data_IF_867925795548
#
_entry.id   IF_867925795548
#
_cell.length_a   1.000
_cell.length_b   1.000
_cell.length_c   1.000
_cell.angle_alpha   90.00
_cell.angle_beta   90.00
_cell.angle_gamma   90.00
#
_symmetry.space_group_name_H-M   'P 1'
#
loop_
_entity.id
_entity.type
_entity.pdbx_description
1 polymer ?
#
# COMPACT_ATOMS: atom_id res chain seq x y z
N UNK A 1 2.52 2.19 13.82
CA UNK A 1 3.78 0.99 13.57
C UNK A 1 3.51 0.20 14.22
N UNK A 2 3.89 0.01 15.87
CA UNK A 2 3.94 -1.38 16.32
C UNK A 2 2.94 -2.72 16.12
N UNK A 3 1.71 -2.02 16.18
CA UNK A 3 0.55 -2.93 15.82
C UNK A 3 0.79 -3.32 14.68
N UNK A 4 1.19 -2.78 13.94
CA UNK A 4 1.26 -3.15 12.06
C UNK A 4 2.41 -4.51 12.01
N UNK A 5 3.53 -4.20 12.81
CA UNK A 5 4.62 -4.97 12.65
C UNK A 5 4.33 -6.37 13.87
N UNK A 6 3.08 -6.05 14.85
CA UNK A 6 2.66 -7.46 15.38
C UNK A 6 1.79 -7.94 14.65
N UNK A 7 0.92 -7.69 13.75
CA UNK A 7 0.23 -8.23 12.63
C UNK A 7 0.74 -8.95 11.59
N UNK A 8 1.60 -8.58 10.86
CA UNK A 8 2.47 -9.46 9.88
C UNK A 8 2.91 -10.36 10.60
N UNK A 9 3.13 -10.68 11.55
CA UNK A 9 3.91 -12.03 12.27
C UNK A 9 2.88 -13.43 11.78
N UNK A 10 1.28 -13.04 11.60
CA UNK A 10 0.38 -13.49 11.23
C UNK A 10 0.29 -13.81 9.35
N UNK A 11 1.27 -13.19 8.70
CA UNK A 11 1.67 -13.35 7.26
C UNK A 11 2.98 -14.25 6.94
N UNK A 12 3.79 -14.61 7.86
CA UNK A 12 5.13 -15.11 8.20
C UNK A 12 4.50 -16.79 7.21
N UNK A 13 3.44 -17.24 7.63
CA UNK A 13 3.67 -18.47 6.98
C UNK A 13 2.92 -18.51 5.37
N UNK A 14 4.11 -19.12 4.31
CA UNK A 14 4.40 -19.50 2.80
C UNK A 14 2.42 -19.03 2.29
N UNK A 15 2.85 -18.02 1.25
CA UNK A 15 1.23 -18.06 0.80
C UNK A 15 0.85 -19.55 0.29
N UNK A 16 0.18 -20.43 1.00
CA UNK A 16 0.00 -21.82 -0.24
C UNK A 16 -0.21 -20.75 -1.21
N UNK A 17 1.08 -21.27 -2.10
CA UNK A 17 0.26 -20.97 -3.53
C UNK A 17 -1.08 -22.10 -4.11
N UNK A 18 -1.90 -21.06 -4.57
CA UNK A 18 -3.45 -21.32 -4.93
C UNK A 18 -3.05 -22.14 -6.01
N UNK A 19 -2.58 -23.45 -5.73
CA UNK A 19 -2.72 -24.48 -6.84
C UNK A 19 -3.69 -24.81 -7.50
N UNK A 20 -4.29 -23.84 -8.95
CA UNK A 20 -4.86 -24.13 -9.70
C UNK A 20 -3.89 -24.61 -10.99
N UNK A 21 -3.71 -25.97 -10.74
CA UNK A 21 -3.61 -27.09 -11.66
C UNK A 21 -2.58 -26.79 -13.57
N UNK A 22 -1.24 -25.44 -13.24
CA UNK A 22 -1.03 -25.29 -13.85
C UNK A 22 0.69 -25.65 -13.76
N UNK A 23 1.06 -26.45 -14.71
CA UNK A 23 2.12 -27.25 -14.50
C UNK A 23 3.45 -26.35 -14.75
N UNK A 24 4.20 -25.57 -13.90
CA UNK A 24 4.78 -24.42 -14.27
C UNK A 24 6.22 -24.84 -14.42
N UNK A 25 7.04 -25.38 -15.01
CA UNK A 25 8.72 -25.46 -15.53
C UNK A 25 9.15 -25.58 -14.02
N UNK A 26 9.93 -26.08 -13.36
CA UNK A 26 11.03 -26.39 -12.51
C UNK A 26 11.55 -24.57 -11.90
N UNK A 27 10.67 -24.16 -11.25
CA UNK A 27 11.24 -22.99 -10.83
C UNK A 27 12.04 -23.71 -9.20
N UNK A 28 12.79 -22.53 -9.24
CA UNK A 28 13.12 -22.72 -7.61
C UNK A 28 12.55 -22.62 -6.26
N UNK A 29 12.36 -23.47 -5.57
CA UNK A 29 11.61 -23.93 -4.58
C UNK A 29 11.33 -22.35 -3.55
N UNK A 30 9.76 -21.40 -3.99
CA UNK A 30 9.80 -20.69 -3.42
C UNK A 30 10.26 -20.64 -1.46
N UNK A 31 10.73 -19.68 -1.35
CA UNK A 31 10.93 -19.72 0.43
C UNK A 31 9.77 -20.17 0.98
N UNK A 32 10.56 -21.03 1.83
CA UNK A 32 9.38 -21.55 2.51
C UNK A 32 8.53 -20.70 3.98
N UNK A 33 8.44 -19.46 3.96
CA UNK A 33 8.18 -17.76 4.22
C UNK A 33 8.39 -16.79 3.43
N UNK A 34 7.36 -16.51 3.65
CA UNK A 34 7.06 -15.10 3.05
C UNK A 34 8.05 -14.00 3.27
N UNK A 35 8.65 -13.53 1.91
CA UNK A 35 10.13 -12.64 1.80
C UNK A 35 9.61 -11.23 2.18
N UNK A 36 8.27 -10.92 1.30
CA UNK A 36 8.20 -9.69 1.63
C UNK A 36 8.04 -8.95 3.39
N UNK A 37 7.21 -9.93 3.96
CA UNK A 37 6.89 -9.88 5.13
C UNK A 37 8.35 -10.09 6.46
N UNK A 38 9.28 -11.03 5.69
CA UNK A 38 10.90 -11.65 6.26
C UNK A 38 11.71 -10.13 6.39
N UNK A 39 11.37 -9.21 5.11
CA UNK A 39 12.07 -8.11 4.39
C UNK A 39 11.53 -7.02 5.78
N UNK A 40 10.50 -6.67 5.64
CA UNK A 40 9.94 -5.70 6.72
C UNK A 40 9.97 -5.91 7.96
N UNK A 41 10.36 -7.03 8.32
CA UNK A 41 10.66 -7.67 9.86
C UNK A 41 11.51 -7.70 10.33
N UNK A 42 12.72 -8.01 9.51
CA UNK A 42 13.85 -8.46 9.06
C UNK A 42 14.98 -7.08 9.92
N UNK A 43 16.25 -7.29 9.72
CA UNK A 43 17.45 -6.34 9.61
C UNK A 43 17.08 -5.45 8.49
N UNK A 44 16.92 -4.34 8.69
CA UNK A 44 16.85 -3.15 7.52
C UNK A 44 15.58 -2.78 7.28
N UNK A 45 14.40 -3.52 7.68
CA UNK A 45 13.08 -3.68 8.38
C UNK A 45 12.36 -2.39 9.17
N UNK A 46 11.16 -2.53 9.69
CA UNK A 46 10.42 -1.87 10.72
C UNK A 46 11.47 -1.48 11.67
N UNK A 47 12.32 -2.60 12.65
CA UNK A 47 13.13 -2.02 13.58
C UNK A 47 14.13 -1.49 13.27
N UNK A 48 14.99 -1.78 12.38
CA UNK A 48 16.02 -0.79 11.81
C UNK A 48 15.50 0.56 11.71
N UNK A 49 14.93 0.75 10.48
CA UNK A 49 14.33 2.09 9.87
C UNK A 49 14.13 3.00 11.31
N UNK A 50 13.13 2.75 12.45
CA UNK A 50 12.69 3.18 13.34
C UNK A 50 13.90 3.44 14.48
N UNK A 51 14.84 2.72 14.61
CA UNK A 51 15.87 2.84 15.09
C UNK A 51 17.20 3.97 14.95
N UNK A 52 17.38 3.38 13.55
CA UNK A 52 17.85 4.74 13.11
C UNK A 52 17.07 5.82 12.82
N UNK A 53 15.81 5.82 12.76
CA UNK A 53 15.92 7.65 12.87
C UNK A 53 15.74 8.06 14.37
N UNK A 54 15.62 7.57 15.29
CA UNK A 54 15.83 7.31 16.76
C UNK A 54 17.00 7.81 17.25
N UNK A 55 18.11 7.66 16.35
CA UNK A 55 19.29 7.37 16.62
C UNK A 55 19.76 8.91 16.09
N UNK A 56 19.17 9.05 14.77
CA UNK A 56 19.65 10.89 14.43
C UNK A 56 18.88 12.08 14.85
N UNK A 57 17.29 11.72 15.35
CA UNK A 57 16.54 12.47 16.14
C UNK A 57 17.49 12.59 17.57
N UNK A 58 18.15 11.70 18.21
CA UNK A 58 18.83 11.96 19.97
C UNK A 58 20.24 12.37 18.85
N UNK A 59 21.07 12.32 17.94
CA UNK A 59 22.00 13.55 17.96
C UNK A 59 21.45 14.27 17.51
N UNK A 60 20.48 14.79 16.73
CA UNK A 60 20.13 16.46 16.44
C UNK A 60 19.84 17.01 17.78
N UNK A 61 18.99 16.38 18.95
CA UNK A 61 18.57 17.20 20.37
C UNK A 61 20.06 17.23 20.73
N UNK A 62 21.07 16.41 20.53
CA UNK A 62 22.84 16.37 21.45
C UNK A 62 22.32 15.36 22.79
N UNK A 63 21.54 14.33 22.42
CA UNK A 63 20.97 13.09 23.20
C UNK A 63 21.91 12.14 23.27
N UNK A 64 21.80 11.40 24.50
CA UNK A 64 22.77 10.16 24.38
C UNK A 64 22.40 9.05 23.10
N UNK A 65 23.18 8.18 22.58
CA UNK A 65 23.21 7.38 21.62
C UNK A 65 21.92 5.84 22.23
N UNK A 66 21.02 5.90 21.50
CA UNK A 66 20.04 5.38 22.29
C UNK A 66 20.71 3.43 21.95
N UNK A 67 21.10 2.61 22.65
CA UNK A 67 20.99 1.71 22.89
C UNK A 67 20.01 0.55 22.78
N UNK A 68 19.70 -0.56 21.13
CA UNK A 68 18.83 -1.69 21.27
C UNK A 68 18.75 -2.64 22.38
N UNK A 69 17.61 -2.66 23.05
CA UNK A 69 18.07 -3.62 24.23
C UNK A 69 16.23 -4.30 24.07
N UNK A 70 16.17 -5.87 24.74
CA UNK A 70 15.40 -6.74 24.60
C UNK A 70 14.94 -6.88 23.03
N UNK A 71 13.69 -7.75 23.30
CA UNK A 71 13.19 -8.24 22.09
C UNK A 71 13.09 -7.78 20.97
N UNK A 72 13.05 -7.99 19.53
CA UNK A 72 12.63 -7.04 18.77
C UNK A 72 11.09 -6.19 18.69
N UNK A 73 10.01 -6.84 19.12
CA UNK A 73 8.65 -5.84 18.67
C UNK A 73 8.61 -4.96 20.15
N UNK A 74 9.46 -5.36 21.30
CA UNK A 74 10.03 -3.90 22.67
C UNK A 74 10.52 -2.86 21.94
N UNK A 75 11.67 -3.40 21.01
CA UNK A 75 12.69 -2.27 20.32
C UNK A 75 11.54 -1.37 18.95
N UNK A 76 10.78 -1.92 18.74
CA UNK A 76 9.81 -1.26 17.35
C UNK A 76 8.90 -0.67 18.32
N UNK A 77 8.53 -1.08 19.55
CA UNK A 77 7.50 -0.24 20.35
C UNK A 77 8.65 1.23 21.10
N UNK A 78 9.65 0.57 21.82
CA UNK A 78 10.27 1.82 22.03
C UNK A 78 10.69 3.17 21.31
N UNK A 79 11.15 2.42 20.34
CA UNK A 79 11.38 3.36 18.98
C UNK A 79 10.33 4.32 18.51
N UNK A 80 9.08 3.72 18.05
CA UNK A 80 8.23 4.34 17.72
C UNK A 80 7.57 5.27 19.13
N UNK A 81 7.48 4.51 20.34
CA UNK A 81 7.16 5.59 21.04
C UNK A 81 7.85 7.21 21.43
N UNK A 82 9.37 6.89 21.16
CA UNK A 82 10.26 7.77 21.66
C UNK A 82 10.24 8.83 20.47
N UNK A 83 9.78 8.01 19.05
CA UNK A 83 9.51 9.09 18.12
C UNK A 83 8.35 9.96 18.05
N UNK A 84 7.17 9.35 18.47
CA UNK A 84 5.80 9.80 18.65
C UNK A 84 5.83 10.90 19.98
N UNK A 85 6.43 10.68 20.92
CA UNK A 85 6.71 11.84 22.13
C UNK A 85 7.14 13.28 21.69
N UNK A 86 8.53 12.79 20.48
CA UNK A 86 8.70 14.15 19.80
C UNK A 86 8.18 14.67 18.79
N UNK A 87 6.80 14.24 18.78
CA UNK A 87 6.20 14.69 16.65
C UNK A 87 6.29 16.12 16.99
N UNK A 88 6.07 16.68 17.85
CA UNK A 88 5.55 18.29 18.03
C UNK A 88 6.84 18.59 17.47
N UNK A 89 7.66 18.35 17.88
CA UNK A 89 8.92 19.35 17.68
C UNK A 89 9.93 18.60 16.20
N UNK A 90 9.59 17.66 16.05
CA UNK A 90 9.81 16.84 14.64
C UNK A 90 8.99 17.67 13.32
N UNK A 91 7.55 17.85 13.71
CA UNK A 91 6.72 18.46 12.84
C UNK A 91 7.34 19.97 12.36
N UNK A 92 7.74 20.89 13.68
CA UNK A 92 7.70 22.22 13.84
C UNK A 92 9.07 22.86 13.49
N UNK A 93 10.13 21.94 13.86
CA UNK A 93 11.64 22.88 14.16
C UNK A 93 12.74 21.20 13.35
N UNK A 94 12.03 20.18 12.85
CA UNK A 94 13.25 19.22 12.37
C UNK A 94 13.57 19.34 11.16
N UNK A 95 14.81 19.32 10.69
CA UNK A 95 15.19 19.73 8.90
C UNK A 95 15.04 18.24 8.37
N UNK A 96 14.61 17.48 9.02
CA UNK A 96 14.73 16.06 7.83
C UNK A 96 13.36 15.25 8.29
N UNK A 97 12.22 16.46 8.96
CA UNK A 97 10.99 16.29 8.85
C UNK A 97 10.09 15.25 7.81
N UNK A 98 10.85 15.92 6.38
CA UNK A 98 9.90 15.71 5.48
C UNK A 98 10.44 14.05 5.04
N UNK A 99 11.49 14.03 5.23
CA UNK A 99 12.17 12.85 4.77
C UNK A 99 11.85 11.44 5.88
N UNK A 100 12.05 12.01 6.98
CA UNK A 100 11.10 10.86 8.26
C UNK A 100 9.95 10.34 7.95
N UNK A 101 9.10 11.42 7.18
CA UNK A 101 7.91 10.82 7.23
C UNK A 101 7.29 10.36 5.76
N UNK A 102 8.23 10.60 5.00
CA UNK A 102 8.29 10.07 3.46
C UNK A 102 8.84 8.34 3.87
N UNK A 103 9.62 8.33 4.80
CA UNK A 103 10.32 7.10 4.69
C UNK A 103 9.17 5.88 5.56
N UNK A 104 8.92 6.41 6.92
CA UNK A 104 7.44 6.09 7.65
C UNK A 104 6.01 5.57 6.60
N UNK A 105 5.99 6.25 5.73
CA UNK A 105 4.93 6.13 4.84
C UNK A 105 4.88 5.02 4.25
N UNK A 106 5.78 5.00 3.45
CA UNK A 106 6.81 4.09 2.38
C UNK A 106 6.67 2.85 3.56
N UNK A 107 7.37 2.35 4.59
CA UNK A 107 7.13 1.21 5.61
C UNK A 107 5.91 1.21 5.97
N UNK A 108 4.91 2.11 6.44
CA UNK A 108 3.41 1.85 6.76
C UNK A 108 2.47 1.19 4.94
N UNK A 109 2.96 2.05 4.13
CA UNK A 109 2.43 1.56 2.98
C UNK A 109 2.67 -0.08 2.30
N UNK A 110 4.09 -0.30 2.44
CA UNK A 110 4.53 -1.48 2.04
C UNK A 110 3.53 -2.60 3.18
N UNK A 111 4.02 -2.45 4.77
CA UNK A 111 3.06 -3.05 5.69
C UNK A 111 1.69 -3.46 5.34
N UNK A 112 0.97 -2.40 5.04
CA UNK A 112 -0.28 -2.31 4.89
C UNK A 112 -1.00 -2.96 3.75
N UNK A 113 -0.33 -2.81 2.43
CA UNK A 113 -0.38 -3.85 1.21
C UNK A 113 -0.45 -5.23 1.84
N UNK A 114 0.14 -5.86 3.01
CA UNK A 114 0.41 -7.25 3.47
C UNK A 114 -1.00 -7.62 3.78
N UNK A 115 -0.96 -6.77 5.20
CA UNK A 115 -2.06 -6.68 6.36
C UNK A 115 -3.54 -6.43 5.98
N UNK A 116 -3.96 -5.40 5.32
CA UNK A 116 -5.11 -4.93 4.84
C UNK A 116 -4.76 -5.10 3.24
N UNK A 117 -4.43 -5.72 2.25
CA UNK A 117 -4.25 -5.70 0.98
C UNK A 117 -5.60 -5.06 0.11
N UNK A 118 -5.28 -3.74 -0.56
CA UNK A 118 -6.62 -3.37 -1.24
C UNK A 118 -7.34 -3.81 -1.99
N UNK A 119 -9.07 -3.67 -1.97
CA UNK A 119 -9.83 -4.60 -2.67
C UNK A 119 -8.95 -4.75 -3.99
N UNK A 120 -9.43 -5.91 -4.66
CA UNK A 120 -8.70 -6.14 -6.07
C UNK A 120 -9.99 -5.21 -7.11
N UNK A 121 -9.63 -4.17 -7.66
CA UNK A 121 -10.03 -3.73 -8.71
C UNK A 121 -9.97 -4.31 -10.33
N UNK A 122 -11.29 -4.72 -10.38
CA UNK A 122 -11.16 -5.21 -11.73
C UNK A 122 -11.32 -3.83 -12.85
N UNK A 123 -10.54 -3.89 -14.19
CA UNK A 123 -11.43 -3.12 -15.12
C UNK A 123 -12.61 -3.56 -15.40
N UNK A 124 -13.29 -2.52 -15.54
CA UNK A 124 -15.05 -2.46 -16.12
C UNK A 124 -14.63 -2.59 -17.44
N UNK A 125 -13.99 -1.09 -18.04
CA UNK A 125 -14.09 -0.70 -19.44
C UNK A 125 -13.50 0.85 -19.18
N UNK A 126 -13.92 1.79 -20.32
CA UNK A 126 -13.53 3.22 -20.74
C UNK A 126 -14.58 3.63 -20.69
N UNK A 127 -14.28 5.01 -19.76
CA UNK A 127 -15.57 5.98 -19.54
C UNK A 127 -16.42 6.31 -20.71
N UNK A 128 -17.52 6.19 -20.68
CA UNK A 128 -18.09 6.78 -21.84
C UNK A 128 -18.35 8.32 -21.64
N UNK A 129 -18.16 9.10 -21.26
CA UNK A 129 -18.44 10.47 -20.95
C UNK A 129 -18.11 11.43 -21.87
N UNK A 130 -18.97 11.99 -22.79
CA UNK A 130 -18.62 13.02 -24.20
C UNK A 130 -18.00 14.38 -23.34
N UNK A 131 -16.61 14.28 -24.09
CA UNK A 131 -16.05 15.75 -23.73
C UNK A 131 -17.10 16.96 -24.54
N UNK A 132 -16.24 18.19 -24.10
CA UNK A 132 -16.93 19.47 -25.00
C UNK A 132 -16.26 19.61 -25.94
N UNK A 133 -15.65 19.11 -26.99
CA UNK A 133 -15.09 18.79 -28.47
C UNK A 133 -15.65 18.13 -28.85
N UNK A 134 -16.87 16.74 -27.91
CA UNK A 134 -17.29 15.72 -28.77
C UNK A 134 -16.98 14.67 -28.89
N UNK A 135 -15.98 14.84 -28.29
CA UNK A 135 -14.98 13.25 -28.01
C UNK A 135 -14.94 12.69 -26.60
N UNK A 136 -14.83 11.07 -26.90
CA UNK A 136 -15.28 10.32 -25.31
C UNK A 136 -14.00 10.14 -24.72
N UNK A 137 -14.03 10.26 -23.13
CA UNK A 137 -13.04 10.45 -22.27
C UNK A 137 -12.37 9.07 -21.93
N UNK A 138 -12.64 8.33 -22.58
CA UNK A 138 -11.94 7.13 -22.58
C UNK A 138 -10.89 6.85 -21.37
N UNK A 139 -10.93 7.31 -20.21
CA UNK A 139 -10.33 6.92 -19.41
C UNK A 139 -10.67 5.55 -18.80
N UNK A 140 -9.60 4.39 -18.71
CA UNK A 140 -10.23 3.03 -17.95
C UNK A 140 -10.70 3.45 -16.74
N UNK A 141 -11.84 2.60 -16.62
CA UNK A 141 -12.37 3.00 -15.41
C UNK A 141 -12.25 1.34 -15.07
N UNK A 142 -11.86 1.49 -13.56
CA UNK A 142 -11.93 0.10 -12.41
C UNK A 142 -12.55 0.38 -11.12
N UNK A 143 -13.16 -0.80 -10.97
CA UNK A 143 -14.05 -1.23 -10.09
C UNK A 143 -13.75 -2.82 -8.64
N UNK A 144 -13.76 -1.88 -7.87
CA UNK A 144 -14.06 -3.45 -6.63
C UNK A 144 -15.01 -4.11 -7.11
N UNK A 145 -15.17 -5.28 -6.55
CA UNK A 145 -16.23 -6.10 -6.67
C UNK A 145 -17.25 -5.70 -5.66
N UNK A 146 -18.77 -5.55 -6.19
CA UNK A 146 -19.68 -5.49 -5.69
C UNK A 146 -20.44 -3.97 -5.24
N UNK A 147 -19.45 -3.00 -5.97
CA UNK A 147 -19.95 -1.52 -6.05
C UNK A 147 -20.96 -1.55 -6.95
N UNK A 148 -22.16 -0.34 -6.98
CA UNK A 148 -23.04 -0.10 -7.25
C UNK A 148 -23.03 1.29 -8.37
N UNK A 149 -22.21 1.65 -7.48
CA UNK A 149 -21.15 3.15 -8.77
C UNK A 149 -19.99 3.13 -9.22
N UNK A 150 -19.94 4.24 -10.05
CA UNK A 150 -18.27 3.99 -10.77
C UNK A 150 -18.15 5.80 -10.87
N UNK A 151 -16.93 6.13 -10.50
CA UNK A 151 -16.49 7.55 -10.88
C UNK A 151 -15.35 8.02 -12.22
N UNK A 152 -15.12 8.05 -12.88
CA UNK A 152 -14.11 8.71 -13.72
C UNK A 152 -13.35 8.73 -12.97
N UNK A 153 -11.78 8.84 -13.21
CA UNK A 153 -11.05 9.34 -12.53
C UNK A 153 -10.11 10.80 -12.93
N UNK A 154 -10.70 10.61 -14.20
CA UNK A 154 -10.58 11.82 -15.34
C UNK A 154 -11.22 12.79 -15.54
N UNK A 155 -12.41 12.87 -16.13
CA UNK A 155 -13.49 13.42 -16.03
C UNK A 155 -14.49 13.80 -14.51
N UNK A 156 -14.38 13.25 -13.80
CA UNK A 156 -14.98 12.92 -12.47
C UNK A 156 -16.85 12.54 -12.33
N UNK A 157 -17.09 12.24 -13.26
CA UNK A 157 -18.49 11.54 -13.48
C UNK A 157 -19.01 10.56 -12.68
N UNK A 158 -19.49 10.50 -11.76
CA UNK A 158 -20.38 9.09 -11.23
C UNK A 158 -21.06 8.71 -11.71
N UNK A 159 -21.38 7.54 -12.48
CA UNK A 159 -22.42 6.74 -13.27
C UNK A 159 -22.48 5.17 -12.23
N UNK A 160 -23.73 4.96 -11.93
CA UNK A 160 -24.52 3.87 -11.89
C UNK A 160 -24.29 3.04 -12.20
N UNK A 161 -23.63 1.69 -11.90
CA UNK A 161 -22.99 0.55 -12.79
C UNK A 161 -23.99 0.14 -13.42
N UNK A 162 -25.35 -0.11 -13.41
CA UNK A 162 -26.17 -0.34 -14.80
C UNK A 162 -26.04 0.69 -15.60
N UNK A 163 -26.37 1.56 -15.42
CA UNK A 163 -26.22 2.53 -16.29
C UNK A 163 -24.90 2.80 -17.48
N UNK A 164 -24.09 2.51 -16.43
CA UNK A 164 -22.91 2.48 -17.35
C UNK A 164 -22.52 1.30 -18.31
N UNK A 165 -23.50 0.21 -17.48
CA UNK A 165 -23.22 -1.14 -18.61
C UNK A 165 -24.06 -1.32 -19.65
N UNK A 166 -24.94 -0.38 -19.68
CA UNK A 166 -26.24 -0.05 -20.44
C UNK A 166 -25.42 0.77 -21.67
N UNK A 167 -24.91 2.10 -21.58
CA UNK A 167 -23.99 3.14 -22.06
C UNK A 167 -23.26 2.61 -23.01
N UNK A 168 -22.03 1.29 -22.58
CA UNK A 168 -21.00 0.53 -23.49
C UNK A 168 -21.72 -0.47 -24.26
N UNK A 169 -22.75 -1.21 -23.28
CA UNK A 169 -23.35 -1.92 -24.69
C UNK A 169 -23.99 -1.61 -25.75
N UNK A 170 -24.58 -0.10 -25.68
CA UNK A 170 -24.61 0.62 -27.01
C UNK A 170 -23.54 0.87 -28.10
N UNK A 171 -23.01 1.25 -27.29
CA UNK A 171 -21.52 1.61 -27.90
C UNK A 171 -20.97 0.31 -28.83
N UNK A 172 -21.03 -0.81 -27.97
CA UNK A 172 -20.79 -1.78 -29.06
C UNK A 172 -21.30 -2.37 -29.83
N UNK A 173 -22.59 -2.24 -29.75
CA UNK A 173 -24.08 -2.86 -30.41
C UNK A 173 -23.68 -1.78 -31.96
N UNK A 174 -23.56 -0.42 -32.03
CA UNK A 174 -23.21 0.66 -33.08
C UNK A 174 -22.13 0.47 -33.66
N UNK A 175 -20.79 -0.01 -32.86
CA UNK A 175 -19.01 -0.62 -33.64
C UNK A 175 -19.49 -1.82 -34.38
N UNK A 176 -20.34 -2.57 -33.94
CA UNK A 176 -20.40 -3.72 -34.93
C UNK A 176 -21.23 -3.97 -36.00
N UNK A 177 -22.32 -2.87 -36.73
CA UNK A 177 -23.59 -2.27 -37.03
C UNK A 177 -22.88 -1.59 -38.15
N UNK A 178 -21.38 -0.84 -38.05
CA UNK A 178 -20.62 -0.37 -38.73
C UNK A 178 -19.79 -0.70 -39.53
#
# INVERSE_FOLDING_TARGET
>A
MPSLYGALAAFLQPSAGRGQGRRVRAVEAPLPVSEPVLTLRGPGGIVGVLEDWRSVLHADLGWTEPEPRGAIHERVAEAAARLTDNVLWIASSWPLAGAFAEELRDLERSALSIVSPPEKTRRIGQCPTLQSDGTRCGAVLRAPHGVTQVSCPWCRPTHPLHTWYAIVRADQAEQRAS
#
